data_IF_168590764362
#
_entry.id   IF_168590764362
#
_cell.length_a   1.000
_cell.length_b   1.000
_cell.length_c   1.000
_cell.angle_alpha   90.00
_cell.angle_beta   90.00
_cell.angle_gamma   90.00
#
_symmetry.space_group_name_H-M   'P 1'
#
loop_
_entity.id
_entity.type
_entity.pdbx_description
1 polymer ?
#
# COMPACT_ATOMS: atom_id res chain seq x y z
N UNK A 1 -9.25 13.25 26.01
CA UNK A 1 -8.64 13.98 25.03
C UNK A 1 -7.19 13.20 25.16
N UNK A 2 -6.24 12.70 26.08
CA UNK A 2 -4.96 12.28 26.53
C UNK A 2 -5.09 10.45 25.48
N UNK A 3 -5.78 10.04 25.92
CA UNK A 3 -6.18 8.52 25.15
C UNK A 3 -6.29 8.64 24.06
N UNK A 4 -6.65 9.38 22.67
CA UNK A 4 -7.12 9.34 21.78
C UNK A 4 -5.59 9.66 20.71
N UNK A 5 -5.02 10.16 21.20
CA UNK A 5 -3.52 10.40 20.78
C UNK A 5 -2.16 8.91 21.05
N UNK A 6 -3.19 8.04 22.04
CA UNK A 6 -1.54 6.90 22.12
C UNK A 6 -1.38 5.96 21.10
N UNK A 7 -0.14 6.66 20.13
CA UNK A 7 -0.01 5.67 19.12
C UNK A 7 0.35 3.97 19.05
N UNK A 8 0.08 3.63 20.40
CA UNK A 8 0.49 2.02 20.21
C UNK A 8 -0.85 1.79 21.18
N UNK A 9 -1.85 1.89 21.49
CA UNK A 9 -2.96 1.48 22.18
C UNK A 9 -3.60 0.23 20.99
N UNK A 10 -2.37 -0.20 19.80
CA UNK A 10 -3.04 -1.03 19.43
C UNK A 10 -3.41 -2.50 19.67
N UNK A 11 -4.29 -3.22 19.27
CA UNK A 11 -4.90 -4.56 19.86
C UNK A 11 -3.72 -5.42 18.71
N UNK A 12 -2.42 -6.20 18.84
CA UNK A 12 -2.22 -7.19 18.44
C UNK A 12 -2.55 -8.45 17.56
N UNK A 13 -3.90 -8.56 17.76
CA UNK A 13 -4.92 -10.21 17.52
C UNK A 13 -5.12 -9.24 16.51
N UNK A 14 -5.54 -7.98 16.26
CA UNK A 14 -6.36 -7.16 15.09
C UNK A 14 -5.70 -6.84 13.89
N UNK A 15 -4.73 -6.72 13.96
CA UNK A 15 -3.05 -6.41 13.22
C UNK A 15 -3.44 -7.40 12.05
N UNK A 16 -4.35 -6.94 11.02
CA UNK A 16 -4.26 -7.62 9.76
C UNK A 16 -3.08 -7.47 8.83
N UNK A 17 -2.51 -5.97 9.03
CA UNK A 17 -1.64 -5.66 7.77
C UNK A 17 -0.25 -6.24 7.93
N UNK A 18 -0.30 -7.30 6.67
CA UNK A 18 0.69 -8.59 6.52
C UNK A 18 2.21 -7.40 5.84
N UNK A 19 3.17 -8.00 6.11
CA UNK A 19 4.13 -8.04 5.19
C UNK A 19 3.94 -7.85 3.83
N UNK A 20 5.37 -7.62 2.65
CA UNK A 20 5.33 -8.00 1.45
C UNK A 20 6.51 -8.23 1.12
N UNK A 21 6.91 -9.03 0.13
CA UNK A 21 7.69 -9.24 -0.76
C UNK A 21 7.76 -9.73 -2.31
N UNK A 22 8.72 -9.50 -2.83
CA UNK A 22 7.82 -9.63 -4.68
C UNK A 22 8.91 -10.95 -5.19
N UNK A 23 8.56 -12.23 -4.70
CA UNK A 23 9.13 -13.10 -4.73
C UNK A 23 8.02 -14.28 -4.42
N UNK A 24 7.98 -15.36 -5.90
CA UNK A 24 7.45 -16.58 -5.25
C UNK A 24 7.60 -16.90 -3.78
N UNK A 25 7.64 -17.22 -2.42
CA UNK A 25 8.18 -18.01 -1.54
C UNK A 25 6.40 -17.99 -0.89
N UNK A 26 6.64 -19.62 -0.87
CA UNK A 26 5.27 -19.78 -0.27
C UNK A 26 5.68 -20.50 1.08
N UNK A 27 6.57 -20.31 1.93
CA UNK A 27 7.07 -20.56 3.09
C UNK A 27 6.56 -19.27 3.80
N UNK A 28 6.84 -17.96 3.52
CA UNK A 28 6.28 -17.00 4.05
C UNK A 28 5.10 -16.30 4.38
N UNK A 29 3.63 -17.55 3.88
CA UNK A 29 2.66 -17.30 4.12
C UNK A 29 1.80 -17.54 5.68
N UNK A 30 2.72 -17.93 6.32
CA UNK A 30 2.64 -17.94 7.98
C UNK A 30 3.61 -18.00 8.59
N UNK A 31 4.20 -17.64 9.12
CA UNK A 31 5.61 -16.97 9.95
C UNK A 31 5.13 -16.92 11.32
N UNK A 32 6.15 -16.70 12.58
CA UNK A 32 6.15 -16.00 14.11
C UNK A 32 7.58 -15.40 13.71
N UNK A 33 7.12 -14.16 13.81
CA UNK A 33 8.41 -13.25 14.66
C UNK A 33 8.40 -12.47 15.80
N UNK A 34 9.69 -11.69 16.01
CA UNK A 34 9.82 -11.82 17.34
C UNK A 34 10.66 -12.99 18.42
N UNK A 35 11.02 -13.85 18.00
CA UNK A 35 11.67 -14.55 18.42
C UNK A 35 13.05 -14.30 19.03
N UNK A 36 13.72 -13.24 18.41
CA UNK A 36 14.72 -12.69 19.06
C UNK A 36 14.66 -12.24 20.76
N UNK A 37 15.38 -11.98 21.46
CA UNK A 37 15.88 -12.17 23.28
C UNK A 37 15.98 -10.46 23.15
N UNK A 38 15.96 -9.69 22.07
CA UNK A 38 15.74 -8.22 22.19
C UNK A 38 14.12 -7.88 21.93
N UNK A 39 13.81 -8.39 21.61
CA UNK A 39 12.12 -8.52 21.50
C UNK A 39 11.29 -8.18 22.78
N UNK A 40 11.74 -8.38 23.55
CA UNK A 40 10.98 -8.34 25.16
C UNK A 40 10.12 -9.47 24.95
N UNK A 41 9.93 -10.78 25.13
CA UNK A 41 9.02 -11.46 24.75
C UNK A 41 7.26 -11.43 24.28
N UNK A 42 7.56 -10.44 22.94
CA UNK A 42 6.92 -9.89 22.04
C UNK A 42 6.85 -11.13 20.87
N UNK A 43 5.80 -12.00 20.80
CA UNK A 43 5.76 -13.03 19.62
C UNK A 43 4.82 -12.71 18.80
N UNK A 44 4.37 -12.78 17.02
CA UNK A 44 2.92 -12.81 16.62
C UNK A 44 3.39 -13.50 15.76
N UNK A 45 2.00 -14.17 15.37
CA UNK A 45 1.86 -14.95 14.20
C UNK A 45 1.54 -13.91 13.07
N UNK A 46 2.09 -14.41 12.19
CA UNK A 46 2.20 -13.53 10.36
C UNK A 46 2.70 -13.68 9.64
N UNK A 47 2.28 -13.09 8.21
CA UNK A 47 2.74 -13.63 6.45
C UNK A 47 3.61 -12.84 5.70
N UNK A 48 3.94 -13.25 5.03
CA UNK A 48 4.27 -12.01 3.91
C UNK A 48 3.30 -12.35 2.66
N UNK A 49 2.64 -11.11 1.97
CA UNK A 49 1.91 -11.16 0.58
C UNK A 49 3.15 -11.20 -0.43
N UNK A 50 2.77 -11.30 -1.45
CA UNK A 50 3.19 -10.95 -3.11
C UNK A 50 2.87 -9.35 -2.68
N UNK A 51 4.21 -8.14 -3.34
CA UNK A 51 4.20 -7.24 -3.47
C UNK A 51 2.70 -6.38 -3.65
N UNK A 52 2.30 -6.54 -5.34
CA UNK A 52 1.04 -6.71 -6.31
C UNK A 52 0.03 -6.79 -5.23
N UNK A 53 -0.12 -7.76 -4.03
CA UNK A 53 -1.42 -7.83 -3.53
C UNK A 53 -1.40 -6.65 -2.36
N UNK A 54 -0.44 -5.86 -2.19
CA UNK A 54 -0.44 -4.92 -1.13
C UNK A 54 -1.58 -3.55 -1.34
N UNK A 55 -2.43 -3.17 -0.73
CA UNK A 55 -3.27 -1.89 -0.57
C UNK A 55 -2.67 -1.07 -1.33
N UNK A 56 -1.43 -0.78 -0.74
CA UNK A 56 -0.36 0.30 -1.47
C UNK A 56 -0.24 0.42 -2.75
N UNK A 57 -0.33 -1.02 -3.74
CA UNK A 57 -0.26 -1.06 -5.01
C UNK A 57 -1.38 -0.49 -5.12
N UNK A 58 -2.42 -1.19 -5.17
CA UNK A 58 -4.14 -0.67 -5.32
C UNK A 58 -4.25 0.94 -5.30
N UNK A 59 -3.78 1.47 -3.58
CA UNK A 59 -3.45 3.07 -3.75
C UNK A 59 -2.60 3.47 -4.58
N UNK A 60 -1.45 3.38 -5.27
CA UNK A 60 -0.58 3.84 -6.05
C UNK A 60 -1.60 3.66 -7.67
N UNK A 61 -2.25 2.82 -7.94
CA UNK A 61 -3.03 2.40 -9.28
C UNK A 61 -4.33 3.27 -8.75
N UNK A 62 -4.79 3.87 -8.00
CA UNK A 62 -5.80 4.84 -7.76
C UNK A 62 -6.15 6.18 -7.80
N UNK A 63 -4.91 6.26 -7.46
CA UNK A 63 -4.11 7.90 -7.08
C UNK A 63 -4.33 8.84 -8.25
N UNK A 64 -4.86 9.73 -8.21
CA UNK A 64 -4.53 10.87 -9.17
C UNK A 64 -3.43 12.12 -9.20
N UNK A 65 -3.34 11.89 -7.82
CA UNK A 65 -2.27 13.10 -7.35
C UNK A 65 -1.10 12.86 -6.19
N UNK A 66 -0.15 13.55 -5.81
CA UNK A 66 0.61 13.27 -4.63
C UNK A 66 -0.37 13.73 -3.59
N UNK A 67 -1.35 14.40 -3.54
CA UNK A 67 -2.00 14.60 -2.62
C UNK A 67 -3.28 13.69 -2.20
N UNK A 68 -3.75 12.90 -3.45
CA UNK A 68 -4.57 12.20 -2.95
C UNK A 68 -3.89 10.76 -2.69
N UNK A 69 -2.55 10.73 -2.93
CA UNK A 69 -1.99 9.69 -2.61
C UNK A 69 -1.79 9.22 -1.49
N UNK A 70 -1.24 10.79 -0.64
CA UNK A 70 -1.12 10.73 0.65
C UNK A 70 -2.37 10.34 1.71
N UNK A 71 -3.59 11.31 1.69
CA UNK A 71 -4.78 10.92 1.79
C UNK A 71 -4.75 9.85 1.76
N UNK A 72 -4.60 8.35 0.90
CA UNK A 72 -5.50 7.38 0.56
C UNK A 72 -4.34 6.56 2.00
N UNK A 73 -2.98 6.53 1.52
CA UNK A 73 -1.95 5.92 2.42
C UNK A 73 -2.50 6.37 3.78
N UNK A 74 -2.60 7.72 4.03
CA UNK A 74 -3.00 7.88 5.54
C UNK A 74 -3.76 6.99 5.85
N UNK A 75 -5.19 6.97 5.23
CA UNK A 75 -6.50 6.32 5.99
C UNK A 75 -6.73 4.70 5.69
N UNK A 76 -5.56 4.07 5.45
CA UNK A 76 -5.02 2.72 5.61
C UNK A 76 -5.34 2.22 7.38
N UNK A 77 -5.74 1.30 6.95
CA UNK A 77 -6.23 0.60 8.43
C UNK A 77 -5.64 -0.78 8.86
N UNK A 78 -4.85 -0.31 9.86
CA UNK A 78 -3.61 -1.61 10.19
C UNK A 78 -4.09 -1.95 11.46
N UNK A 79 -5.35 -2.01 12.41
CA UNK A 79 -5.89 -2.78 13.02
C UNK A 79 -6.61 -2.16 13.98
N UNK A 80 -7.53 -2.39 15.16
CA UNK A 80 -8.16 -1.49 16.00
C UNK A 80 -7.49 -1.54 17.51
N UNK A 81 -8.16 -0.52 18.39
CA UNK A 81 -7.73 -0.32 19.57
C UNK A 81 -7.90 -1.23 20.78
N UNK A 82 -7.26 -1.26 21.52
CA UNK A 82 -7.71 -2.54 22.96
C UNK A 82 -8.62 -2.04 23.60
N UNK A 83 -8.88 -0.49 23.63
CA UNK A 83 -10.08 0.17 24.33
C UNK A 83 -11.45 -0.34 23.77
N UNK A 84 -11.12 -0.03 22.68
CA UNK A 84 -12.59 0.03 22.01
C UNK A 84 -12.22 -0.60 20.49
N UNK A 85 -13.11 -1.63 20.29
CA UNK A 85 -12.48 -2.36 18.71
C UNK A 85 -13.35 -1.89 17.69
N UNK A 86 -14.72 -0.74 17.93
CA UNK A 86 -14.87 0.27 16.85
C UNK A 86 -14.21 1.13 16.74
N UNK A 87 -12.54 1.32 17.63
CA UNK A 87 -11.95 2.81 16.99
C UNK A 87 -10.65 1.81 16.29
N UNK A 88 -10.96 2.22 14.88
CA UNK A 88 -9.54 1.53 13.85
C UNK A 88 -8.49 2.75 14.26
N UNK A 89 -7.36 1.94 13.91
CA UNK A 89 -5.99 2.81 14.33
C UNK A 89 -5.00 2.64 12.27
N UNK A 90 -5.54 4.00 12.25
CA UNK A 90 -4.52 4.08 10.65
C UNK A 90 -3.55 4.43 10.86
N UNK A 91 -2.95 4.40 9.41
CA UNK A 91 -1.01 5.04 9.16
C UNK A 91 -1.15 6.47 9.59
N UNK A 92 -2.10 7.38 9.67
CA UNK A 92 -2.38 8.35 10.01
C UNK A 92 -2.12 7.94 11.65
N UNK A 93 -2.69 7.75 12.18
CA UNK A 93 -2.50 7.41 13.68
C UNK A 93 -1.28 7.36 14.14
N UNK A 94 -0.43 6.36 13.42
CA UNK A 94 0.82 5.80 13.44
C UNK A 94 2.44 7.03 12.83
N UNK A 95 1.45 8.16 12.62
CA UNK A 95 2.22 8.97 11.81
C UNK A 95 3.55 8.99 10.78
N UNK A 96 3.05 8.04 10.06
CA UNK A 96 3.88 6.97 9.24
C UNK A 96 3.66 7.61 7.63
N UNK A 97 2.23 8.24 7.60
CA UNK A 97 1.40 8.70 5.86
C UNK A 97 2.66 9.21 4.86
N UNK A 98 2.84 10.20 6.02
CA UNK A 98 4.29 10.82 5.05
C UNK A 98 5.45 10.37 4.62
N UNK A 99 5.93 9.78 5.30
CA UNK A 99 7.18 8.90 4.73
C UNK A 99 6.81 7.96 4.00
N UNK A 100 6.19 7.08 3.59
CA UNK A 100 4.90 6.38 3.16
C UNK A 100 5.23 7.17 1.58
N UNK A 101 4.68 8.19 1.33
CA UNK A 101 3.92 9.36 0.37
C UNK A 101 5.43 9.75 0.21
N UNK A 102 6.59 9.86 0.80
CA UNK A 102 7.87 10.50 0.20
C UNK A 102 8.62 9.48 -0.40
N UNK A 103 8.99 7.64 -0.36
CA UNK A 103 8.80 6.64 -0.58
C UNK A 103 8.49 6.41 -2.37
N UNK A 104 6.45 6.87 -2.41
CA UNK A 104 6.13 6.25 -3.29
C UNK A 104 6.31 7.73 -4.44
N UNK A 105 7.11 8.96 -3.86
CA UNK A 105 6.81 10.20 -4.66
C UNK A 105 7.25 10.08 -6.07
N UNK A 106 8.50 9.25 -6.64
CA UNK A 106 8.78 8.86 -7.69
C UNK A 106 7.96 7.51 -8.72
N UNK A 107 7.81 6.70 -7.46
CA UNK A 107 6.56 5.72 -7.90
C UNK A 107 5.61 6.18 -8.51
N UNK A 108 5.18 6.81 -8.39
CA UNK A 108 3.78 7.65 -8.63
C UNK A 108 3.70 8.29 -10.54
N UNK A 109 5.07 7.82 -11.24
CA UNK A 109 4.89 8.74 -12.06
C UNK A 109 4.90 7.36 -13.03
N UNK A 110 4.26 7.48 -14.06
CA UNK A 110 4.02 6.66 -15.15
C UNK A 110 5.40 6.38 -16.36
N UNK A 111 5.85 4.97 -16.00
CA UNK A 111 7.12 4.73 -16.80
C UNK A 111 6.48 5.14 -18.71
N UNK A 112 7.47 5.62 -19.37
CA UNK A 112 6.85 5.83 -21.30
C UNK A 112 7.87 5.18 -21.57
N UNK A 113 7.39 3.79 -22.22
CA UNK A 113 8.16 2.74 -23.10
C UNK A 113 7.08 2.80 -24.66
N UNK A 114 7.66 2.10 -25.70
CA UNK A 114 7.65 1.92 -26.50
C UNK A 114 7.12 0.22 -27.78
N UNK A 115 6.14 0.69 -28.26
CA UNK A 115 5.90 -1.07 -28.98
C UNK A 115 7.61 -1.26 -29.44
N UNK A 116 7.32 -2.48 -30.56
CA UNK A 116 8.11 -2.52 -31.68
C UNK A 116 7.95 -1.52 -32.89
N UNK A 117 6.66 -1.17 -33.34
CA UNK A 117 6.33 -0.35 -33.99
C UNK A 117 6.43 1.23 -33.80
N UNK A 118 7.40 1.63 -32.54
CA UNK A 118 7.31 2.69 -32.16
C UNK A 118 6.30 3.79 -31.69
N UNK A 119 5.11 2.61 -31.41
CA UNK A 119 4.07 3.50 -30.63
C UNK A 119 3.87 3.16 -29.29
N UNK A 120 3.87 4.82 -28.56
CA UNK A 120 4.28 5.26 -27.03
C UNK A 120 3.93 4.39 -26.42
N UNK A 121 3.78 3.64 -25.17
CA UNK A 121 3.36 2.85 -23.80
C UNK A 121 3.48 3.41 -22.53
N UNK A 122 2.29 3.81 -21.95
CA UNK A 122 2.90 3.59 -20.29
C UNK A 122 2.24 2.24 -19.87
N UNK A 123 3.60 2.23 -18.92
CA UNK A 123 3.49 0.58 -17.91
C UNK A 123 3.96 1.28 -16.14
N UNK A 124 2.53 0.77 -16.13
CA UNK A 124 2.69 1.32 -14.61
C UNK A 124 1.52 1.23 -13.52
N UNK A 125 1.83 0.61 -12.10
CA UNK A 125 1.12 -0.16 -11.38
C UNK A 125 1.01 -1.11 -12.31
N UNK A 126 0.26 -2.22 -10.93
CA UNK A 126 -0.54 -3.52 -11.47
C UNK A 126 -0.61 -4.14 -10.00
N UNK A 127 -1.49 -3.46 -9.82
CA UNK A 127 -2.27 -4.60 -8.63
C UNK A 127 -3.35 -5.87 -8.93
N UNK A 128 -3.47 -6.66 -8.03
CA UNK A 128 -4.38 -8.32 -8.56
C UNK A 128 -5.52 -7.54 -9.00
N UNK A 129 -6.20 -8.61 -10.02
CA UNK A 129 -7.38 -8.63 -10.15
C UNK A 129 -8.87 -9.03 -9.25
N UNK A 130 -8.43 -9.73 -8.27
CA UNK A 130 -9.23 -10.83 -7.48
C UNK A 130 -9.46 -9.63 -6.06
N UNK A 131 -8.82 -9.74 -5.68
CA UNK A 131 -8.77 -8.65 -4.30
C UNK A 131 -8.43 -7.16 -4.55
N UNK A 132 -8.55 -6.30 -5.40
CA UNK A 132 -7.90 -5.47 -6.26
C UNK A 132 -8.80 -5.30 -7.31
N UNK A 133 -8.51 -4.65 -8.64
CA UNK A 133 -9.33 -3.98 -9.12
C UNK A 133 -8.64 -4.08 -11.01
N UNK A 134 -7.59 -4.76 -10.63
CA UNK A 134 -6.57 -5.16 -12.17
C UNK A 134 -6.72 -4.43 -13.05
N UNK A 135 -6.55 -2.92 -12.67
CA UNK A 135 -5.60 -2.35 -13.76
C UNK A 135 -4.55 -1.11 -13.63
N UNK A 136 -4.19 -0.80 -15.05
CA UNK A 136 -3.31 0.37 -14.67
C UNK A 136 -3.30 1.56 -13.75
N UNK A 137 -2.56 2.43 -13.85
CA UNK A 137 -2.89 3.39 -12.54
C UNK A 137 -4.13 4.16 -13.50
N UNK A 138 -4.49 5.12 -13.23
CA UNK A 138 -5.57 6.27 -13.21
C UNK A 138 -4.35 7.37 -13.79
N UNK A 139 -3.43 7.91 -13.06
CA UNK A 139 -2.36 9.08 -13.90
C UNK A 139 -2.16 8.57 -15.06
N UNK A 140 -1.45 7.45 -15.51
CA UNK A 140 -1.00 6.80 -16.50
C UNK A 140 -2.40 7.29 -17.76
N UNK A 141 -3.60 6.69 -17.30
CA UNK A 141 -4.65 7.02 -18.04
C UNK A 141 -5.11 8.35 -18.48
N UNK A 142 -4.91 9.10 -17.82
CA UNK A 142 -5.29 10.38 -17.45
C UNK A 142 -4.12 11.21 -18.34
N UNK A 143 -3.17 11.24 -17.74
CA UNK A 143 -1.63 11.66 -19.12
C UNK A 143 -2.23 10.80 -20.72
N UNK A 144 -2.28 9.57 -20.72
CA UNK A 144 -2.74 9.41 -22.01
C UNK A 144 -3.49 10.13 -23.02
N UNK A 145 -4.85 9.84 -22.05
CA UNK A 145 -6.28 11.04 -22.61
C UNK A 145 -6.21 12.13 -22.81
N UNK A 146 -5.07 12.90 -22.71
CA UNK A 146 -4.62 14.50 -22.71
C UNK A 146 -3.12 14.28 -24.03
N UNK A 147 -2.42 13.29 -24.14
CA UNK A 147 -1.39 13.51 -24.63
C UNK A 147 -2.17 12.80 -26.53
N UNK A 148 -3.21 11.85 -26.47
CA UNK A 148 -3.63 11.32 -27.76
C UNK A 148 -4.99 12.15 -28.23
N UNK A 149 -5.01 12.39 -29.64
CA UNK A 149 -5.65 13.24 -30.74
C UNK A 149 -7.15 12.89 -30.66
N UNK A 150 -7.83 13.72 -31.54
CA UNK A 150 -9.38 12.99 -31.61
C UNK A 150 -9.07 11.98 -32.84
N UNK A 151 -8.13 11.64 -33.06
CA UNK A 151 -8.21 10.38 -33.43
C UNK A 151 -7.55 9.21 -32.82
N UNK A 152 -7.13 9.46 -31.64
CA UNK A 152 -6.26 8.57 -30.92
C UNK A 152 -4.82 8.86 -31.28
#
# INVERSE_FOLDING_TARGET
EISRFVRLDIDESTVRWQRVVDVNDRFLRRIETGRASTEKGFTRETGFDITVASEIMAILALASDLKDLRERLGSMVIGTSKADEKVTITADDLGVAGALTVLMKDALMPNLMQTLEGTPVFVHAGPFANIAHGNSSVIADKIALKLVGESG
#
